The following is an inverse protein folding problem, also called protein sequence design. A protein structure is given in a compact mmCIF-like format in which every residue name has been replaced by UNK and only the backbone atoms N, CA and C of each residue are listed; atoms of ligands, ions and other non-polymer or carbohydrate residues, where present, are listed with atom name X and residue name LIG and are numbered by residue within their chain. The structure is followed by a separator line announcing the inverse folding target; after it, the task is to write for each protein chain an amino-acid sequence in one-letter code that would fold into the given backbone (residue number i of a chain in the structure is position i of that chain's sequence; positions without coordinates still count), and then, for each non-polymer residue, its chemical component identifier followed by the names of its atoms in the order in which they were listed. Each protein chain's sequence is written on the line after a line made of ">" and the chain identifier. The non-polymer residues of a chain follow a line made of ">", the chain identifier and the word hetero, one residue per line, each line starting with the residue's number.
data_IF_681092510871
#
_entry.id   IF_681092510871
#
_cell.length_a   1.000
_cell.length_b   1.000
_cell.length_c   1.000
_cell.angle_alpha   90.00
_cell.angle_beta   90.00
_cell.angle_gamma   90.00
#
_symmetry.space_group_name_H-M   'P 1'
#
loop_
_entity.id
_entity.type
_entity.pdbx_description
1 polymer ?
#
# COMPACT_ATOMS: atom_id res chain seq x y z
N UNK A 1 24.71 2.69 10.27
CA UNK A 1 25.25 1.42 9.96
C UNK A 1 26.10 0.93 9.27
N UNK A 2 27.82 0.14 9.31
CA UNK A 2 28.88 0.00 8.50
C UNK A 2 27.83 -0.74 7.56
N UNK A 3 28.37 -0.67 5.84
CA UNK A 3 28.05 -1.80 5.03
C UNK A 3 26.37 -1.19 4.21
N UNK A 4 26.10 -0.35 4.68
CA UNK A 4 24.45 0.51 4.09
C UNK A 4 24.61 1.26 2.91
N UNK A 5 23.98 0.99 1.89
CA UNK A 5 23.33 -0.24 1.14
C UNK A 5 24.43 -1.00 0.90
N UNK A 6 23.80 -2.94 1.39
CA UNK A 6 24.65 -3.79 1.44
C UNK A 6 24.69 -4.04 -0.34
N UNK A 7 25.33 -4.85 -0.56
CA UNK A 7 26.03 -5.26 -2.08
C UNK A 7 24.96 -5.93 -3.11
N UNK A 8 24.73 -6.31 -4.14
CA UNK A 8 24.02 -7.00 -4.75
C UNK A 8 23.80 -8.33 -4.20
N UNK A 9 22.99 -8.90 -4.04
CA UNK A 9 22.59 -10.67 -3.34
C UNK A 9 23.20 -10.38 -2.08
N UNK A 10 23.60 -9.56 -1.16
CA UNK A 10 23.98 -9.49 0.24
C UNK A 10 22.70 -9.81 1.14
N UNK A 11 23.27 -10.88 2.06
CA UNK A 11 22.08 -10.78 3.39
C UNK A 11 21.49 -9.62 3.98
N UNK A 12 20.59 -9.45 4.82
CA UNK A 12 20.82 -8.29 5.87
C UNK A 12 20.09 -9.00 7.49
N UNK A 13 21.54 -9.49 8.11
CA UNK A 13 20.80 -9.55 9.31
C UNK A 13 20.64 -9.36 9.88
N UNK A 14 19.51 -10.12 11.01
CA UNK A 14 18.13 -9.51 11.80
C UNK A 14 18.73 -8.65 12.51
N UNK A 15 19.37 -8.32 12.97
CA UNK A 15 20.30 -7.36 13.64
C UNK A 15 20.56 -6.15 13.74
N UNK A 16 20.63 -6.03 12.36
CA UNK A 16 21.30 -5.05 11.16
C UNK A 16 19.60 -4.61 10.58
N UNK A 17 18.61 -5.13 10.17
CA UNK A 17 17.12 -4.55 9.31
C UNK A 17 16.92 -3.21 9.67
N UNK A 18 16.53 -2.54 11.08
CA UNK A 18 16.17 -1.20 10.42
C UNK A 18 17.08 -0.37 11.61
N UNK A 19 16.56 0.46 11.13
CA UNK A 19 17.26 1.94 11.42
C UNK A 19 16.72 2.08 12.91
N UNK A 20 15.12 1.97 12.72
CA UNK A 20 14.35 1.31 14.01
C UNK A 20 13.71 0.00 13.89
N UNK A 21 14.84 -0.51 14.79
CA UNK A 21 14.57 -2.13 14.65
C UNK A 21 13.67 -2.35 16.35
N UNK A 22 12.61 -3.01 15.84
CA UNK A 22 11.65 -3.23 17.59
C UNK A 22 11.33 -4.82 17.33
N UNK A 23 11.57 -5.47 18.49
CA UNK A 23 11.22 -6.78 18.45
C UNK A 23 11.40 -7.57 19.70
N UNK A 24 9.63 -8.30 19.92
CA UNK A 24 9.23 -8.73 21.06
C UNK A 24 8.48 -7.50 21.94
N UNK A 25 8.17 -6.27 21.09
CA UNK A 25 7.73 -4.98 21.61
C UNK A 25 6.50 -5.42 21.95
N UNK A 26 6.23 -5.08 22.79
CA UNK A 26 4.32 -5.04 23.02
C UNK A 26 3.99 -3.48 24.10
N UNK A 27 2.86 -2.47 23.17
CA UNK A 27 2.62 -1.29 24.12
C UNK A 27 3.40 -0.22 24.24
N UNK A 28 4.42 0.20 23.36
CA UNK A 28 5.08 0.95 22.78
C UNK A 28 3.79 2.10 21.97
N UNK A 29 4.01 3.32 22.31
CA UNK A 29 3.52 4.22 20.92
C UNK A 29 4.84 5.40 20.74
N UNK A 30 4.75 5.60 19.73
CA UNK A 30 5.89 6.22 18.51
C UNK A 30 5.35 7.17 18.33
N UNK A 31 5.30 8.69 17.96
CA UNK A 31 5.07 9.87 17.61
C UNK A 31 6.19 10.42 16.68
N UNK A 32 5.74 11.10 15.36
CA UNK A 32 6.24 12.32 14.79
C UNK A 32 8.03 12.02 14.67
N UNK A 33 8.20 10.76 14.07
CA UNK A 33 9.81 10.62 14.03
C UNK A 33 10.32 10.20 12.24
N UNK A 34 11.15 10.90 11.66
CA UNK A 34 11.65 10.91 10.56
C UNK A 34 12.65 9.94 10.32
N UNK A 35 13.01 8.95 9.56
CA UNK A 35 13.87 7.91 9.77
C UNK A 35 14.19 7.26 8.47
N UNK A 36 15.73 7.62 7.53
CA UNK A 36 15.88 7.77 6.40
C UNK A 36 17.41 7.47 6.66
N UNK A 37 17.55 6.63 5.33
CA UNK A 37 19.07 6.40 4.85
C UNK A 37 19.37 4.86 5.32
N UNK A 38 18.47 4.43 6.04
CA UNK A 38 18.56 3.05 6.80
C UNK A 38 18.43 1.77 6.20
N UNK A 39 18.94 0.89 6.52
CA UNK A 39 18.40 -0.59 5.80
C UNK A 39 17.12 0.05 5.37
N UNK A 40 15.90 -1.00 6.20
CA UNK A 40 14.76 -0.54 6.38
C UNK A 40 14.75 0.58 7.73
N UNK A 41 13.72 1.18 7.78
CA UNK A 41 13.20 2.71 8.06
C UNK A 41 12.87 1.97 8.86
N UNK A 42 12.22 1.41 9.66
CA UNK A 42 11.36 0.38 10.96
C UNK A 42 11.35 -0.66 10.31
N UNK A 43 11.36 -1.56 11.54
CA UNK A 43 11.66 -3.12 11.14
C UNK A 43 11.16 -3.55 12.28
N UNK A 44 9.95 -3.67 12.64
CA UNK A 44 9.44 -4.20 13.56
C UNK A 44 8.89 -5.82 13.51
N UNK A 45 9.57 -6.78 14.60
CA UNK A 45 9.30 -8.50 14.48
C UNK A 45 8.88 -8.36 15.71
N UNK A 46 7.78 -9.66 15.47
CA UNK A 46 7.04 -10.33 16.52
C UNK A 46 6.54 -9.19 17.37
N UNK A 47 6.26 -8.42 17.03
CA UNK A 47 5.69 -7.24 18.03
C UNK A 47 4.37 -6.78 17.76
N UNK A 48 3.37 -7.06 19.09
CA UNK A 48 2.37 -6.85 19.40
C UNK A 48 1.41 -5.06 19.87
N UNK A 49 0.50 -4.77 19.90
CA UNK A 49 -0.60 -4.01 20.61
C UNK A 49 0.92 -2.72 20.43
N UNK A 50 1.34 -2.52 19.63
CA UNK A 50 2.18 -1.13 19.50
C UNK A 50 1.11 -0.12 18.91
N UNK A 51 1.38 1.24 18.89
CA UNK A 51 0.85 2.50 18.23
C UNK A 51 1.77 3.60 17.61
N UNK A 52 1.89 3.70 15.95
CA UNK A 52 2.63 4.42 15.48
C UNK A 52 2.29 5.35 14.54
N UNK A 53 2.34 6.38 15.18
CA UNK A 53 1.43 8.16 14.28
C UNK A 53 3.08 8.95 13.88
N UNK A 54 2.07 9.56 12.93
CA UNK A 54 2.51 10.63 11.61
C UNK A 54 4.21 10.38 11.93
N UNK A 55 4.64 8.99 10.98
CA UNK A 55 5.63 8.78 11.09
C UNK A 55 5.97 9.41 9.88
N UNK A 56 7.30 9.52 9.08
CA UNK A 56 8.21 9.55 8.06
C UNK A 56 8.72 8.48 7.78
N UNK A 57 9.00 7.59 6.61
CA UNK A 57 9.85 6.72 6.09
C UNK A 57 10.65 6.73 5.16
N UNK A 58 11.57 7.19 4.46
CA UNK A 58 11.82 7.93 3.34
C UNK A 58 13.18 7.64 3.13
N UNK A 59 13.78 7.02 1.81
CA UNK A 59 14.80 7.19 0.88
C UNK A 59 15.86 6.27 1.59
N UNK A 60 15.23 5.05 2.15
CA UNK A 60 16.04 3.77 2.75
C UNK A 60 16.05 3.48 1.90
N UNK A 61 17.06 2.01 2.17
CA UNK A 61 17.49 1.01 1.20
C UNK A 61 17.23 -0.20 1.87
N UNK A 62 16.11 -0.27 2.03
CA UNK A 62 14.94 -1.57 1.66
C UNK A 62 13.96 -0.74 2.41
N UNK A 63 12.58 -1.59 2.34
CA UNK A 63 11.13 -1.22 2.91
C UNK A 63 11.28 -0.07 3.92
N UNK A 64 10.19 0.93 3.92
CA UNK A 64 9.93 2.01 5.03
C UNK A 64 9.56 1.84 6.32
N UNK A 65 8.67 0.75 6.13
CA UNK A 65 8.35 0.49 7.60
C UNK A 65 7.75 -1.31 6.73
N UNK A 66 8.13 -2.10 7.98
CA UNK A 66 8.08 -3.84 8.30
C UNK A 66 7.13 -3.79 9.29
N UNK A 67 6.37 -4.83 9.28
CA UNK A 67 5.81 -5.62 10.21
C UNK A 67 6.43 -6.86 10.11
N UNK A 68 6.59 -8.13 10.68
CA UNK A 68 6.96 -9.08 10.30
C UNK A 68 6.63 -10.13 11.72
N UNK A 69 6.41 -11.06 11.27
CA UNK A 69 6.31 -12.80 12.16
C UNK A 69 5.38 -12.34 13.34
N UNK A 70 5.34 -12.78 14.35
CA UNK A 70 3.62 -13.03 15.21
C UNK A 70 3.78 -11.57 15.54
N UNK A 71 3.50 -10.86 14.64
CA UNK A 71 2.79 -9.39 14.98
C UNK A 71 1.54 -8.99 14.98
N UNK A 72 0.78 -8.98 15.97
CA UNK A 72 -0.64 -8.36 15.97
C UNK A 72 -1.18 -6.92 16.71
N UNK A 73 -2.02 -6.59 16.33
CA UNK A 73 -2.90 -5.63 17.20
C UNK A 73 -2.12 -4.23 16.75
N UNK A 74 -0.74 -3.51 15.99
CA UNK A 74 -0.64 -2.80 15.16
C UNK A 74 -1.31 -1.51 15.04
N UNK A 75 -1.17 -0.55 15.47
CA UNK A 75 -1.73 0.76 14.64
C UNK A 75 -0.69 1.61 13.82
N UNK A 76 -0.60 1.59 12.33
CA UNK A 76 0.29 2.44 11.77
C UNK A 76 -0.76 3.19 11.50
N UNK A 77 -0.51 4.57 11.58
CA UNK A 77 -1.50 5.96 11.49
C UNK A 77 -0.50 7.11 10.75
N UNK A 78 -1.39 7.81 9.93
CA UNK A 78 -1.07 9.22 9.32
C UNK A 78 0.78 8.55 8.88
N UNK A 79 0.64 7.80 8.21
CA UNK A 79 2.41 7.02 8.05
C UNK A 79 2.65 8.14 6.48
N UNK A 80 3.88 8.46 6.48
CA UNK A 80 4.41 8.79 5.05
C UNK A 80 5.79 8.13 4.40
N UNK A 81 5.50 7.21 3.60
CA UNK A 81 6.72 6.34 3.51
C UNK A 81 6.75 6.59 1.88
N UNK A 82 8.12 6.79 1.52
CA UNK A 82 8.60 7.03 0.08
C UNK A 82 9.99 7.25 -0.47
N UNK A 83 9.97 6.81 -1.65
CA UNK A 83 11.71 6.42 -2.27
C UNK A 83 12.22 5.69 -1.62
N UNK A 84 11.78 4.76 -0.72
CA UNK A 84 12.83 3.48 -0.37
C UNK A 84 12.98 2.62 -1.74
N UNK A 85 14.08 2.14 -1.41
CA UNK A 85 14.82 1.39 -2.73
C UNK A 85 15.85 0.52 -2.30
N UNK A 86 15.89 -1.15 -2.89
CA UNK A 86 16.67 -1.99 -2.34
C UNK A 86 18.25 -1.89 -3.07
N UNK A 87 18.93 -1.03 -3.53
CA UNK A 87 20.33 -1.19 -4.44
C UNK A 87 20.68 -2.55 -4.29
N UNK A 88 20.54 -3.91 -3.30
CA UNK A 88 20.77 -5.05 -2.87
C UNK A 88 20.19 -6.44 -3.65
N UNK A 89 19.31 -5.69 -4.00
CA UNK A 89 17.95 -6.21 -4.71
C UNK A 89 17.38 -5.93 -5.62
N UNK A 90 18.25 -4.73 -7.14
CA UNK A 90 17.79 -4.11 -7.89
C UNK A 90 16.35 -3.67 -8.39
N UNK A 91 15.87 -3.24 -6.77
CA UNK A 91 14.53 -2.48 -6.74
C UNK A 91 13.23 -3.97 -6.45
N UNK A 92 13.69 -4.95 -5.76
CA UNK A 92 12.25 -6.07 -6.03
C UNK A 92 11.70 -6.34 -5.02
N UNK A 93 12.16 -5.09 -3.85
CA UNK A 93 11.49 -5.89 -2.27
C UNK A 93 11.52 -4.01 -1.42
N UNK A 94 11.80 -3.17 -2.04
CA UNK A 94 11.95 -2.07 -1.00
C UNK A 94 10.50 -1.26 -1.27
N UNK A 95 9.38 -1.48 -0.49
CA UNK A 95 8.15 -0.80 -0.32
C UNK A 95 7.98 0.08 0.65
N UNK A 96 6.71 1.08 0.29
CA UNK A 96 5.92 1.76 1.63
C UNK A 96 6.17 1.22 2.69
N UNK A 97 5.04 0.43 2.76
CA UNK A 97 4.90 -0.45 3.91
C UNK A 97 4.97 -1.81 3.46
N UNK A 98 5.59 -2.69 4.80
CA UNK A 98 5.28 -4.02 4.63
C UNK A 98 4.78 -4.23 5.78
N UNK A 99 3.67 -5.23 5.53
CA UNK A 99 3.14 -6.62 7.05
C UNK A 99 3.06 -7.75 6.20
N UNK A 100 4.43 -8.32 6.35
CA UNK A 100 4.93 -9.47 5.33
C UNK A 100 5.50 -10.77 6.45
N UNK A 101 5.80 -12.14 5.84
CA UNK A 101 5.92 -12.81 6.14
C UNK A 101 5.69 -13.25 8.21
N UNK A 102 4.53 -13.54 8.08
CA UNK A 102 4.29 -13.37 9.50
C UNK A 102 3.24 -13.96 9.34
N UNK A 103 2.21 -13.33 10.91
CA UNK A 103 0.54 -14.05 11.14
C UNK A 103 0.67 -13.21 12.39
N UNK A 104 -0.77 -12.76 12.48
CA UNK A 104 -1.38 -12.02 13.72
C UNK A 104 -2.28 -10.90 13.22
N UNK A 105 -3.83 -10.96 13.72
CA UNK A 105 -4.81 -10.12 13.80
C UNK A 105 -4.57 -8.65 14.32
N UNK A 106 -5.63 -7.92 14.16
CA UNK A 106 -5.84 -6.54 14.41
C UNK A 106 -4.97 -5.81 14.17
N UNK A 107 -3.96 -5.89 12.64
CA UNK A 107 -2.98 -4.48 12.28
C UNK A 107 -3.71 -3.79 11.43
N UNK A 108 -3.53 -2.35 11.68
CA UNK A 108 -4.21 -1.59 10.94
C UNK A 108 -2.75 -0.43 9.93
N UNK A 109 -3.06 -0.34 9.24
CA UNK A 109 -2.37 1.23 8.61
C UNK A 109 -4.04 1.96 8.06
N UNK A 110 -3.62 3.01 8.45
CA UNK A 110 -4.91 4.10 8.44
C UNK A 110 -3.86 5.40 8.11
N UNK A 111 -4.83 6.46 6.82
CA UNK A 111 -4.70 7.82 6.42
C UNK A 111 -2.93 7.74 5.97
N UNK A 112 -2.94 6.43 5.33
CA UNK A 112 -0.77 6.84 5.01
C UNK A 112 -1.15 7.04 2.98
N UNK A 113 0.02 7.64 2.87
CA UNK A 113 0.58 7.90 1.96
C UNK A 113 1.96 7.11 1.33
N UNK A 114 1.94 6.19 0.22
CA UNK A 114 2.68 5.14 0.03
C UNK A 114 2.98 5.62 -1.27
N UNK A 115 4.49 6.33 -1.59
CA UNK A 115 4.69 6.61 -3.07
C UNK A 115 6.14 6.77 -3.67
N UNK A 116 6.38 7.22 -4.69
CA UNK A 116 7.63 7.00 -5.34
C UNK A 116 8.65 5.57 -4.92
N UNK A 117 8.55 4.61 -4.30
CA UNK A 117 9.08 3.55 -3.38
C UNK A 117 9.36 2.38 -5.16
N UNK A 118 10.27 1.69 -5.01
CA UNK A 118 11.00 0.88 -6.01
C UNK A 118 10.01 -0.20 -6.57
N UNK A 119 9.81 -0.42 -5.28
CA UNK A 119 8.92 -1.88 -5.24
C UNK A 119 7.62 -1.77 -5.63
N UNK A 120 6.36 -1.86 -4.31
CA UNK A 120 5.06 -1.50 -4.35
C UNK A 120 5.11 -0.34 -3.42
N UNK A 121 4.09 0.63 -3.07
CA UNK A 121 3.32 0.89 -2.50
C UNK A 121 3.34 0.07 -1.27
N UNK A 122 2.43 -1.23 -1.09
CA UNK A 122 2.01 -1.35 -0.17
C UNK A 122 2.29 -3.06 -0.22
N UNK A 123 3.04 -3.84 0.17
CA UNK A 123 2.90 -5.03 0.40
C UNK A 123 2.63 -5.79 1.77
N UNK A 124 1.63 -7.16 1.37
CA UNK A 124 1.30 -8.25 2.51
C UNK A 124 1.67 -9.15 2.14
N UNK A 125 2.75 -9.91 0.91
CA UNK A 125 3.34 -10.86 0.91
C UNK A 125 3.39 -11.80 2.07
N UNK A 126 3.18 -13.29 2.15
CA UNK A 126 3.44 -14.10 2.94
C UNK A 126 2.99 -13.80 4.79
N UNK A 127 2.17 -12.57 4.94
CA UNK A 127 0.94 -12.65 5.94
C UNK A 127 -0.12 -13.46 6.06
N UNK A 128 -0.32 -14.27 6.88
CA UNK A 128 -1.70 -15.25 6.93
C UNK A 128 -2.49 -14.66 7.78
N UNK A 129 -2.86 -13.74 8.29
CA UNK A 129 -4.15 -13.08 8.82
C UNK A 129 -4.27 -11.72 7.86
N UNK A 130 -5.65 -11.54 8.38
CA UNK A 130 -6.33 -9.97 7.97
C UNK A 130 -5.94 -8.80 8.44
N UNK A 131 -5.42 -8.10 7.57
CA UNK A 131 -5.10 -6.49 7.92
C UNK A 131 -5.78 -5.58 7.01
N UNK A 132 -6.03 -4.69 8.04
CA UNK A 132 -7.18 -3.49 7.60
C UNK A 132 -6.23 -2.38 6.96
N UNK A 133 -6.67 -1.72 5.97
CA UNK A 133 -6.12 -0.61 4.88
C UNK A 133 -7.15 0.19 5.20
N UNK A 134 -6.57 1.32 5.75
CA UNK A 134 -8.05 2.33 5.42
C UNK A 134 -7.73 3.88 5.39
N UNK A 135 -8.14 4.20 4.35
CA UNK A 135 -7.54 6.30 3.87
C UNK A 135 -6.45 5.75 3.29
N UNK A 136 -5.60 4.74 2.51
CA UNK A 136 -4.41 4.52 2.25
C UNK A 136 -4.30 4.93 0.87
N UNK A 137 -3.44 5.56 0.72
CA UNK A 137 -3.11 6.35 -0.36
C UNK A 137 -1.80 5.90 -1.55
N UNK A 138 -1.98 5.59 -2.67
CA UNK A 138 -0.48 4.39 -3.03
C UNK A 138 -0.62 5.08 -4.44
N UNK A 139 0.68 5.58 -4.81
CA UNK A 139 1.14 6.32 -6.18
C UNK A 139 2.53 6.54 -6.84
N UNK A 140 2.86 6.19 -7.93
CA UNK A 140 3.75 6.16 -8.43
C UNK A 140 5.01 5.44 -7.84
N UNK A 141 4.48 3.95 -7.44
CA UNK A 141 5.25 3.21 -7.12
C UNK A 141 5.65 2.35 -8.09
N UNK A 142 7.25 1.43 -8.31
CA UNK A 142 7.68 0.86 -9.21
C UNK A 142 8.65 0.90 -10.38
N UNK A 143 8.60 2.40 -10.34
CA UNK A 143 9.99 2.88 -11.39
C UNK A 143 11.12 3.23 -11.31
N UNK A 144 11.55 2.74 -11.89
CA UNK A 144 13.61 2.86 -11.45
C UNK A 144 13.78 4.23 -12.00
N UNK A 145 13.93 4.93 -10.76
CA UNK A 145 14.35 6.13 -10.34
C UNK A 145 15.98 6.18 -10.23
N UNK A 146 16.57 5.13 -9.76
CA UNK A 146 17.68 4.76 -9.43
C UNK A 146 18.73 4.49 -10.21
N UNK A 147 18.52 3.86 -11.35
CA UNK A 147 19.56 3.67 -12.49
C UNK A 147 19.62 2.18 -11.98
N UNK A 148 19.09 1.40 -11.54
CA UNK A 148 19.66 -0.28 -11.40
C UNK A 148 19.60 -0.77 -12.59
N UNK A 149 20.36 -2.13 -12.89
CA UNK A 149 20.53 -2.63 -14.35
C UNK A 149 21.09 -4.19 -13.67
N UNK A 150 20.21 -5.17 -13.58
CA UNK A 150 18.73 -4.69 -14.05
C UNK A 150 17.73 -4.51 -13.25
N UNK A 151 16.85 -4.14 -13.44
CA UNK A 151 15.80 -3.91 -12.75
C UNK A 151 14.38 -4.54 -12.56
N UNK A 152 14.32 -5.12 -11.16
CA UNK A 152 12.94 -6.26 -10.78
C UNK A 152 11.94 -5.52 -9.95
N UNK A 153 11.81 -4.19 -9.76
CA UNK A 153 10.80 -3.75 -9.32
C UNK A 153 9.61 -4.25 -9.81
N UNK A 154 8.28 -5.04 -9.13
CA UNK A 154 7.06 -4.91 -9.41
C UNK A 154 5.75 -3.88 -9.93
N UNK A 155 6.28 -2.88 -8.94
CA UNK A 155 5.09 -1.69 -9.33
C UNK A 155 4.03 -1.87 -9.37
N UNK A 156 3.45 -2.54 -7.84
CA UNK A 156 2.11 -2.42 -6.99
C UNK A 156 1.90 -1.13 -6.37
N UNK A 157 0.48 -0.44 -6.92
CA UNK A 157 0.23 0.12 -5.67
C UNK A 157 -0.46 -0.35 -4.04
N UNK A 158 -0.81 -1.34 -4.51
CA UNK A 158 -1.55 -2.61 -3.09
C UNK A 158 -1.08 -4.26 -3.75
N UNK A 159 0.23 -4.92 -2.84
CA UNK A 159 0.24 -6.05 -3.30
C UNK A 159 -0.02 -6.95 -2.10
N UNK A 160 -1.76 -7.56 -2.07
CA UNK A 160 -2.37 -8.27 -1.47
C UNK A 160 -2.30 -9.72 -0.81
N UNK A 161 -0.92 -10.29 -1.16
CA UNK A 161 -0.27 -11.39 -0.79
C UNK A 161 0.42 -12.52 -1.48
N UNK A 162 0.44 -13.76 -1.46
CA UNK A 162 1.11 -14.03 -2.65
C UNK A 162 -0.10 -15.62 -2.68
N UNK A 163 0.40 -16.43 -3.61
CA UNK A 163 -0.21 -17.82 -3.77
C UNK A 163 0.42 -18.64 -3.21
N UNK A 164 0.25 -19.64 -2.74
CA UNK A 164 0.62 -20.92 -1.58
C UNK A 164 0.49 -20.13 -0.17
N UNK A 165 -0.25 -19.25 0.15
CA UNK A 165 -0.18 -18.94 1.74
C UNK A 165 -1.72 -18.99 1.90
N UNK A 166 -1.99 -19.20 3.29
CA UNK A 166 -3.57 -19.28 3.87
C UNK A 166 -4.11 -18.38 3.52
N UNK A 167 -5.20 -18.58 3.19
CA UNK A 167 -6.26 -17.32 3.02
C UNK A 167 -5.93 -16.26 4.06
N UNK A 168 -6.22 -14.78 4.01
CA UNK A 168 -6.06 -13.86 4.32
C UNK A 168 -7.16 -12.91 4.29
N UNK A 169 -8.09 -12.84 4.49
CA UNK A 169 -9.16 -12.02 4.53
C UNK A 169 -8.91 -10.58 4.74
N UNK A 170 -7.95 -9.68 4.01
CA UNK A 170 -7.65 -8.32 3.95
C UNK A 170 -8.73 -7.38 3.68
N UNK A 171 -8.98 -6.36 4.57
CA UNK A 171 -9.82 -5.20 3.96
C UNK A 171 -9.63 -3.68 3.72
N UNK A 172 -9.74 -3.55 2.83
CA UNK A 172 -9.32 -2.38 1.48
C UNK A 172 -10.65 -1.64 1.58
N UNK A 173 -10.42 -0.22 2.76
CA UNK A 173 -11.26 0.60 2.54
C UNK A 173 -11.17 1.94 2.05
N UNK A 174 -11.54 2.72 0.99
CA UNK A 174 -11.43 4.43 1.07
C UNK A 174 -10.47 4.19 0.40
N UNK A 175 -9.62 3.32 -0.30
CA UNK A 175 -7.91 3.51 -0.51
C UNK A 175 -7.92 4.02 -1.69
N UNK A 176 -6.66 4.97 -2.67
CA UNK A 176 -6.60 5.19 -3.96
C UNK A 176 -5.32 4.68 -4.34
N UNK A 177 -5.29 3.93 -5.84
CA UNK A 177 -4.10 3.63 -6.47
C UNK A 177 -3.80 4.25 -7.64
N UNK A 178 -3.21 4.84 -7.74
CA UNK A 178 -2.84 5.64 -8.97
C UNK A 178 -1.80 5.86 -9.64
N UNK A 179 -1.32 5.83 -10.70
CA UNK A 179 -0.17 6.47 -11.28
C UNK A 179 1.37 5.33 -11.35
N UNK A 180 0.96 4.31 -10.73
CA UNK A 180 2.15 2.83 -10.28
C UNK A 180 2.67 2.33 -11.03
N UNK A 181 3.15 2.13 -11.67
CA UNK A 181 3.80 1.23 -12.83
C UNK A 181 3.07 0.15 -13.27
N UNK A 182 2.17 -0.82 -12.52
CA UNK A 182 1.51 -1.83 -12.66
C UNK A 182 0.50 -1.55 -12.25
N UNK A 183 0.16 -2.33 -11.51
CA UNK A 183 -1.35 -3.12 -10.71
C UNK A 183 -2.05 -1.51 -9.38
N UNK A 184 -2.84 -1.67 -10.06
CA UNK A 184 -3.34 -0.41 -8.95
C UNK A 184 -3.86 -1.46 -7.70
N UNK A 185 -4.94 -2.37 -7.83
CA UNK A 185 -4.59 -3.42 -6.39
C UNK A 185 -4.51 -4.35 -7.20
N UNK A 186 -4.18 -5.40 -6.29
CA UNK A 186 -2.80 -6.99 -6.84
C UNK A 186 -3.77 -8.17 -5.61
N UNK A 187 -4.54 -9.36 -5.70
CA UNK A 187 -4.84 -10.32 -4.89
C UNK A 187 -3.52 -11.08 -4.94
N UNK A 188 -2.79 -10.89 -5.78
CA UNK A 188 -1.18 -11.88 -5.76
C UNK A 188 -1.23 -12.93 -5.60
N UNK A 189 -2.79 -13.99 -5.78
CA UNK A 189 -2.59 -15.40 -5.63
C UNK A 189 -2.89 -15.56 -3.85
N UNK A 190 -3.39 -14.56 -3.73
CA UNK A 190 -3.83 -14.39 -1.69
C UNK A 190 -5.82 -14.81 -2.54
N UNK A 191 -5.82 -16.91 -1.33
CA UNK A 191 -7.19 -17.21 -2.41
C UNK A 191 -8.36 -16.92 -1.03
N UNK A 192 -8.19 -15.76 -0.16
CA UNK A 192 -8.93 -15.13 1.10
C UNK A 192 -10.36 -14.43 -0.23
N UNK A 193 -10.98 -13.94 1.27
CA UNK A 193 -12.56 -13.30 0.99
C UNK A 193 -12.26 -11.67 1.33
N UNK A 194 -10.92 -11.34 0.47
CA UNK A 194 -10.76 -9.86 1.02
C UNK A 194 -12.09 -8.68 0.12
N UNK A 195 -12.00 -8.03 0.93
CA UNK A 195 -13.29 -6.99 1.29
C UNK A 195 -12.63 -5.56 0.62
N UNK A 196 -13.63 -5.38 -0.47
CA UNK A 196 -12.84 -3.82 -1.30
C UNK A 196 -14.11 -3.23 -0.96
N UNK A 197 -13.88 -2.22 -0.37
CA UNK A 197 -15.55 -0.85 -0.34
C UNK A 197 -14.79 0.43 -0.65
N UNK A 198 -15.70 0.91 -1.77
CA UNK A 198 -15.08 2.20 -1.81
C UNK A 198 -13.28 2.90 -2.26
N UNK A 199 -12.46 1.98 -2.83
CA UNK A 199 -11.78 1.84 -3.22
C UNK A 199 -11.58 2.80 -4.83
N UNK A 200 -10.71 3.38 -5.16
CA UNK A 200 -10.27 4.14 -6.17
C UNK A 200 -8.67 3.88 -6.71
N UNK A 201 -9.16 2.87 -8.10
CA UNK A 201 -7.65 3.25 -9.21
C UNK A 201 -7.58 3.19 -10.46
N UNK A 202 -7.02 4.52 -10.63
CA UNK A 202 -7.10 5.20 -11.44
C UNK A 202 -5.34 5.70 -12.06
N UNK A 203 -5.49 5.69 -13.74
CA UNK A 203 -3.96 5.96 -14.54
C UNK A 203 -2.76 4.78 -13.82
N UNK A 204 -3.39 3.72 -13.22
CA UNK A 204 -1.90 2.79 -13.35
C UNK A 204 -1.54 2.37 -14.59
N UNK A 205 0.31 1.85 -14.92
CA UNK A 205 0.22 1.28 -16.14
C UNK A 205 -0.25 0.14 -16.60
N UNK A 206 -0.66 -0.97 -15.31
CA UNK A 206 -1.44 -1.94 -15.93
C UNK A 206 -2.74 -2.20 -15.25
N UNK A 207 -3.31 -3.26 -14.76
CA UNK A 207 -5.21 -2.89 -14.20
C UNK A 207 -5.31 -1.95 -12.75
N UNK A 208 -6.51 -1.86 -12.82
CA UNK A 208 -6.77 -1.42 -11.79
C UNK A 208 -7.57 -2.21 -10.75
N UNK A 209 -7.97 -3.26 -10.93
CA UNK A 209 -8.17 -4.06 -10.20
C UNK A 209 -8.17 -5.76 -10.46
N UNK A 210 -7.00 -6.36 -10.33
CA UNK A 210 -6.32 -7.43 -10.46
C UNK A 210 -6.59 -8.48 -9.79
N UNK A 211 -7.84 -9.45 -9.27
CA UNK A 211 -8.25 -10.11 -8.40
C UNK A 211 -8.67 -11.50 -9.16
N UNK A 212 -7.74 -12.42 -9.62
CA UNK A 212 -8.04 -13.33 -10.11
C UNK A 212 -7.85 -14.70 -9.05
N UNK A 213 -7.40 -14.87 -8.26
CA UNK A 213 -7.38 -15.83 -7.06
C UNK A 213 -8.35 -16.15 -5.69
N UNK A 214 -8.66 -14.51 -5.48
CA UNK A 214 -9.36 -14.14 -4.51
C UNK A 214 -10.97 -14.33 -4.42
N UNK A 215 -11.76 -14.91 -3.06
CA UNK A 215 -13.44 -14.45 -3.49
C UNK A 215 -14.07 -13.42 -3.08
N UNK A 216 -13.03 -12.41 -3.05
CA UNK A 216 -13.32 -10.88 -3.06
C UNK A 216 -14.72 -10.51 -2.74
N UNK A 217 -15.09 -9.88 -2.12
CA UNK A 217 -16.45 -8.54 -2.20
C UNK A 217 -16.18 -7.21 -2.76
N UNK A 218 -16.53 -6.79 -3.74
CA UNK A 218 -15.85 -5.59 -3.99
C UNK A 218 -17.27 -4.77 -4.59
N UNK A 219 -17.41 -4.02 -3.34
CA UNK A 219 -18.59 -2.82 -3.67
C UNK A 219 -18.12 -1.06 -3.83
N UNK A 220 -18.92 -0.29 -4.49
CA UNK A 220 -18.45 0.85 -5.12
C UNK A 220 -17.55 1.78 -5.18
N UNK A 221 -16.14 0.38 -5.58
CA UNK A 221 -15.00 0.67 -6.25
C UNK A 221 -15.66 1.68 -7.71
N UNK A 222 -13.92 2.30 -7.79
CA UNK A 222 -13.50 3.45 -9.33
C UNK A 222 -12.68 2.62 -10.02
N UNK A 223 -12.49 2.27 -10.92
CA UNK A 223 -11.52 1.94 -11.76
C UNK A 223 -11.77 3.09 -12.91
N UNK A 224 -10.87 3.74 -13.13
CA UNK A 224 -10.77 4.78 -13.99
C UNK A 224 -9.54 5.07 -15.23
N UNK A 225 -9.60 4.84 -16.51
CA UNK A 225 -8.09 5.14 -17.13
C UNK A 225 -6.92 4.19 -16.75
N UNK A 226 -6.89 3.31 -16.23
CA UNK A 226 -5.69 2.09 -16.39
C UNK A 226 -5.43 2.23 -17.61
N UNK A 227 -4.17 1.73 -17.77
CA UNK A 227 -3.47 1.57 -19.09
C UNK A 227 -3.56 0.08 -19.76
N UNK A 228 -3.76 -0.39 -18.71
CA UNK A 228 -4.57 -2.36 -19.04
C UNK A 228 -5.86 -2.44 -19.03
N UNK A 229 -6.57 -3.40 -18.34
CA UNK A 229 -7.70 -3.21 -18.43
C UNK A 229 -8.35 -3.07 -16.74
N UNK A 230 -9.57 -2.32 -16.82
CA UNK A 230 -10.23 -1.53 -15.35
C UNK A 230 -10.10 -2.66 -14.40
N UNK A 231 -10.47 -3.81 -14.62
CA UNK A 231 -10.67 -5.06 -13.80
C UNK A 231 -10.39 -6.09 -14.56
N UNK A 232 -10.03 -6.95 -13.87
CA UNK A 232 -9.94 -8.76 -13.99
C UNK A 232 -10.28 -9.29 -12.96
N UNK A 233 -11.28 -9.47 -13.16
CA UNK A 233 -11.81 -10.19 -12.02
C UNK A 233 -12.33 -12.04 -12.28
N UNK A 234 -12.08 -13.03 -11.25
CA UNK A 234 -12.47 -14.34 -11.47
C UNK A 234 -14.12 -14.24 -11.38
N UNK A 235 -14.98 -15.97 -11.36
CA UNK A 235 -16.36 -15.71 -11.16
C UNK A 235 -16.19 -15.95 -9.69
N UNK A 236 -15.64 -16.00 -8.97
CA UNK A 236 -15.46 -16.28 -7.22
C UNK A 236 -15.89 -14.89 -6.80
N UNK A 237 -15.48 -13.52 -7.58
CA UNK A 237 -15.85 -12.43 -7.23
C UNK A 237 -17.27 -11.94 -6.81
N UNK A 238 -17.41 -11.30 -5.68
CA UNK A 238 -18.65 -10.64 -6.20
C UNK A 238 -18.46 -9.36 -6.23
N UNK A 239 -18.99 -8.18 -7.05
CA UNK A 239 -19.58 -7.47 -7.76
C UNK A 239 -20.29 -6.99 -7.49
N UNK A 240 -20.60 -4.77 -6.75
CA UNK A 240 -21.70 -4.34 -6.54
C UNK A 240 -21.99 -2.86 -6.84
N UNK A 241 -22.37 -2.45 -7.45
CA UNK A 241 -22.46 -0.82 -7.07
C UNK A 241 -20.42 0.14 -7.77
N UNK A 242 -19.88 -0.80 -8.05
CA UNK A 242 -18.26 -0.47 -8.66
C UNK A 242 -19.16 0.52 -10.00
N UNK A 243 -17.94 0.90 -10.98
CA UNK A 243 -17.69 1.76 -12.05
C UNK A 243 -18.17 1.24 -13.18
N UNK A 244 -17.43 -0.49 -13.13
CA UNK A 244 -17.75 -1.16 -13.85
C UNK A 244 -18.50 -2.15 -13.67
N UNK A 245 -19.56 -2.30 -13.02
CA UNK A 245 -20.78 -2.19 -13.04
C UNK A 245 -21.64 -1.71 -13.74
N UNK A 246 -21.63 -0.45 -14.10
CA UNK A 246 -22.44 0.32 -15.37
C UNK A 246 -21.55 0.33 -16.66
N UNK A 247 -22.39 0.78 -17.59
CA UNK A 247 -21.98 0.80 -18.93
C UNK A 247 -21.03 1.83 -18.96
N UNK A 248 -21.05 2.52 -18.27
CA UNK A 248 -20.41 4.35 -18.36
C UNK A 248 -19.03 3.97 -18.50
N UNK A 249 -18.62 4.70 -19.27
CA UNK A 249 -17.00 5.07 -19.83
C UNK A 249 -16.41 5.89 -18.27
N UNK A 250 -15.34 5.23 -17.48
CA UNK A 250 -14.94 6.27 -16.59
C UNK A 250 -13.80 6.91 -16.96
N UNK A 251 -13.45 7.99 -16.75
CA UNK A 251 -11.77 8.69 -17.27
C UNK A 251 -12.13 9.70 -16.42
N UNK A 252 -10.97 11.05 -16.90
CA UNK A 252 -10.96 12.55 -16.22
C UNK A 252 -12.05 12.91 -16.39
N UNK A 253 -12.64 13.01 -17.18
CA UNK A 253 -14.04 13.95 -17.11
C UNK A 253 -14.99 13.40 -16.30
N UNK A 254 -14.83 11.89 -15.46
CA UNK A 254 -16.11 11.63 -14.95
C UNK A 254 -15.43 12.22 -13.30
N UNK A 255 -14.67 12.72 -12.84
CA UNK A 255 -14.06 12.76 -11.70
C UNK A 255 -14.67 14.98 -11.50
N UNK A 256 -14.65 15.52 -10.47
CA UNK A 256 -14.34 16.89 -9.82
C UNK A 256 -13.54 17.38 -10.13
N UNK A 257 -12.34 16.64 -10.08
CA UNK A 257 -10.80 17.58 -10.31
C UNK A 257 -9.87 15.93 -10.39
N UNK A 258 -8.92 15.84 -11.47
CA UNK A 258 -7.57 14.92 -11.44
C UNK A 258 -6.69 16.03 -11.09
N UNK A 259 -6.83 17.41 -10.11
CA UNK A 259 -4.87 17.42 -9.59
C UNK A 259 -4.87 16.89 -8.11
N UNK A 260 -4.28 16.22 -7.94
CA UNK A 260 -3.75 15.16 -6.94
C UNK A 260 -2.93 16.41 -5.54
N UNK A 261 -2.76 17.46 -6.21
CA UNK A 261 -1.87 18.29 -5.39
C UNK A 261 -2.15 18.80 -3.63
N UNK A 262 -3.10 18.47 -3.63
CA UNK A 262 -3.86 18.65 -2.23
C UNK A 262 -4.04 17.46 -0.95
N UNK A 263 -4.11 16.21 -1.96
CA UNK A 263 -3.41 14.70 -1.14
C UNK A 263 -2.05 14.62 -1.47
N UNK A 264 -0.81 14.79 -2.61
CA UNK A 264 0.13 15.60 -1.91
C UNK A 264 1.33 16.25 -1.37
N UNK A 265 0.50 17.66 -0.82
CA UNK A 265 0.94 18.51 0.28
C UNK A 265 0.87 18.15 1.12
N UNK A 266 1.23 19.25 2.39
CA UNK A 266 1.51 18.94 3.38
C UNK A 266 0.42 18.63 4.37
N UNK A 267 0.33 17.68 5.32
CA UNK A 267 -0.90 17.37 6.39
C UNK A 267 -1.61 18.33 7.09
N UNK A 268 -2.85 18.22 7.37
CA UNK A 268 -3.63 19.09 7.92
C UNK A 268 -2.68 18.79 9.40
N UNK A 269 -3.12 19.86 10.91
CA UNK A 269 -3.01 19.90 11.62
C UNK A 269 -3.19 18.55 13.20
N UNK A 270 -4.34 17.79 11.83
CA UNK A 270 -5.04 16.96 12.72
C UNK A 270 -4.55 15.56 11.73
N UNK A 271 -2.72 15.83 11.28
CA UNK A 271 -2.27 14.58 10.85
C UNK A 271 -2.61 14.12 9.58
N UNK A 272 -4.27 14.35 8.98
CA UNK A 272 -4.85 14.06 8.30
C UNK A 272 -4.44 14.24 6.60
N UNK A 273 -4.57 14.05 5.80
CA UNK A 273 -4.62 14.28 4.29
C UNK A 273 -6.16 15.03 4.27
N UNK A 274 -5.20 16.63 3.37
CA UNK A 274 -6.48 17.63 3.70
C UNK A 274 -7.69 17.01 2.85
N UNK A 275 -8.75 17.84 3.03
CA UNK A 275 -9.88 17.55 2.25
C UNK A 275 -9.99 17.66 0.82
N UNK A 276 -10.34 17.28 -0.23
CA UNK A 276 -9.94 17.63 -1.92
C UNK A 276 -11.16 16.75 -2.45
N UNK A 277 -11.34 17.56 -3.94
CA UNK A 277 -12.09 16.85 -4.98
C UNK A 277 -11.46 15.86 -5.90
N UNK A 278 -9.85 15.30 -5.56
CA UNK A 278 -9.29 14.72 -6.12
C UNK A 278 -10.02 13.57 -5.93
N UNK A 279 -10.79 13.00 -7.52
CA UNK A 279 -11.19 11.65 -7.95
C UNK A 279 -12.56 11.27 -7.44
N UNK A 280 -13.28 12.29 -6.81
CA UNK A 280 -14.50 12.40 -6.17
C UNK A 280 -15.66 12.52 -7.55
N UNK A 281 -16.12 11.75 -8.21
CA UNK A 281 -17.23 11.42 -9.15
C UNK A 281 -17.83 13.27 -9.44
N UNK A 282 -17.83 13.56 -10.45
CA UNK A 282 -18.85 14.43 -11.01
C UNK A 282 -20.24 14.43 -11.05
N UNK A 283 -20.27 13.48 -11.04
CA UNK A 283 -22.19 12.98 -11.13
C UNK A 283 -22.89 13.29 -9.79
N UNK A 284 -22.04 13.43 -8.73
CA UNK A 284 -22.31 13.15 -7.41
C UNK A 284 -22.68 11.93 -6.83
N UNK A 285 -22.42 10.78 -7.32
CA UNK A 285 -22.53 9.51 -6.97
C UNK A 285 -21.27 8.87 -6.11
N UNK A 286 -22.37 8.19 -4.32
CA UNK A 286 -21.41 7.58 -3.50
C UNK A 286 -20.99 6.71 -3.71
N UNK A 287 -19.47 6.78 -4.55
CA UNK A 287 -18.89 5.58 -5.17
C UNK A 287 -17.70 6.20 -4.94
N UNK A 288 -15.82 5.07 -4.96
CA UNK A 288 -14.60 5.39 -5.04
C UNK A 288 -14.36 5.89 -3.90
N UNK A 289 -13.17 6.16 -3.58
CA UNK A 289 -12.88 7.31 -2.48
C UNK A 289 -12.41 8.50 -1.89
N UNK A 290 -12.82 8.97 -0.93
CA UNK A 290 -12.63 10.41 -1.07
C UNK A 290 -11.77 10.81 0.63
N UNK A 291 -11.35 11.94 0.82
CA UNK A 291 -10.71 12.54 1.40
C UNK A 291 -11.62 13.29 2.53
N UNK A 292 -12.58 14.01 1.44
CA UNK A 292 -13.98 14.46 2.41
C UNK A 292 -14.48 14.35 3.97
N UNK A 293 -14.64 12.92 4.24
CA UNK A 293 -15.24 11.56 5.19
C UNK A 293 -14.37 10.93 5.64
N UNK A 294 -14.10 11.09 7.07
CA UNK A 294 -14.22 9.69 7.82
C UNK A 294 -15.29 8.31 7.26
N UNK A 295 -14.61 7.43 6.61
CA UNK A 295 -15.43 6.78 6.26
C UNK A 295 -15.47 5.12 7.35
#
# INVERSE_FOLDING_TARGET
>A
MPGTPKAVGESLPNAERGVFHIQNAEWWSFYNLEIINGPYGIYARDASNNYYEGLSTHDNYETGFQLEGASSNNQVINLDSYRNRDPRKNGESADGFACKEGSGEGNVLRNARLWENVDDGLDLYMFGSPVTLDEVYAWGNGFNRWGFTPFEGDGNGFKLGITNNPPANHIVKNCIAFQNAKKGFIDNGNPGSLTFDRNTAWKNGDNGFNLRSSSSKVTKNVAASNTGDQVSLNSKVSASGNSWDSKDTWNDASFKSTDASTLKGARGTDGRVKASDFLIPASGAAIGATTKAKV
#
